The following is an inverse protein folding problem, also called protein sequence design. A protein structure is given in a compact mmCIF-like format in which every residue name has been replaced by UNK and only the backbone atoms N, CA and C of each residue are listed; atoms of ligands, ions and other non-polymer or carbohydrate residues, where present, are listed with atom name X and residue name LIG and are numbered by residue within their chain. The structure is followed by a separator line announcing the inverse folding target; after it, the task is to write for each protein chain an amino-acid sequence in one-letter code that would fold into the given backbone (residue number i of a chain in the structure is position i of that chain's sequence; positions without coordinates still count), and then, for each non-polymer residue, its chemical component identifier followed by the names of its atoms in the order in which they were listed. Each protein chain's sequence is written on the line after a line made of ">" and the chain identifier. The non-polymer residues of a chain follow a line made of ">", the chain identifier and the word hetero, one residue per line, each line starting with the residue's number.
data_IF_901335296190
#
_entry.id   IF_901335296190
#
_cell.length_a   1.000
_cell.length_b   1.000
_cell.length_c   1.000
_cell.angle_alpha   90.00
_cell.angle_beta   90.00
_cell.angle_gamma   90.00
#
_symmetry.space_group_name_H-M   'P 1'
#
loop_
_entity.id
_entity.type
_entity.pdbx_description
1 polymer ?
#
# COMPACT_ATOMS: atom_id res chain seq x y z
N UNK A 1 8.49 10.35 -11.09
CA UNK A 1 7.31 9.52 -12.04
C UNK A 1 6.34 9.36 -10.47
N UNK A 2 5.19 9.65 -11.09
CA UNK A 2 4.12 9.75 -10.14
C UNK A 2 4.03 8.43 -9.03
N UNK A 3 4.85 6.65 -9.30
CA UNK A 3 4.96 6.14 -8.35
C UNK A 3 5.79 6.36 -7.22
N UNK A 4 6.70 7.13 -7.43
CA UNK A 4 8.08 6.91 -6.60
C UNK A 4 7.52 8.41 -5.76
N UNK A 5 6.47 9.64 -6.10
CA UNK A 5 6.09 10.43 -5.57
C UNK A 5 4.99 9.94 -4.40
N UNK A 6 4.04 9.29 -4.87
CA UNK A 6 2.83 8.86 -3.95
C UNK A 6 4.02 7.79 -3.09
N UNK A 7 4.62 6.79 -3.55
CA UNK A 7 5.13 5.87 -2.30
C UNK A 7 5.68 6.91 -1.14
N UNK A 8 6.51 7.97 -1.81
CA UNK A 8 7.34 8.92 -0.78
C UNK A 8 6.39 9.46 -0.03
N UNK A 9 5.40 10.15 -0.26
CA UNK A 9 4.32 11.28 0.08
C UNK A 9 3.51 9.95 1.30
N UNK A 10 3.38 8.67 1.17
CA UNK A 10 2.08 7.81 1.59
C UNK A 10 3.57 7.11 2.91
N UNK A 11 4.65 7.18 2.67
CA UNK A 11 5.66 6.34 3.25
C UNK A 11 6.08 7.77 4.25
N UNK A 12 5.79 8.88 4.62
CA UNK A 12 6.11 10.20 5.00
C UNK A 12 4.54 10.28 5.84
N UNK A 13 3.68 9.71 5.58
CA UNK A 13 2.58 10.14 6.45
C UNK A 13 2.85 8.35 7.23
N UNK A 14 2.70 7.59 6.57
CA UNK A 14 2.85 5.91 7.55
C UNK A 14 3.81 6.32 8.75
N UNK A 15 5.06 7.06 9.05
CA UNK A 15 5.53 7.51 9.97
C UNK A 15 5.23 8.07 10.80
N UNK A 16 4.05 9.32 10.31
CA UNK A 16 4.07 9.76 11.13
C UNK A 16 2.54 9.82 12.01
N UNK A 17 1.88 8.61 11.10
CA UNK A 17 0.56 8.86 11.63
C UNK A 17 0.56 7.08 11.68
N UNK A 18 -0.42 6.43 12.45
CA UNK A 18 -0.43 5.11 12.97
C UNK A 18 -2.11 5.18 12.34
N UNK A 19 -1.89 3.89 11.18
CA UNK A 19 -3.12 3.41 10.27
C UNK A 19 -3.66 2.01 11.12
N UNK A 20 -4.97 2.10 11.03
CA UNK A 20 -5.40 0.99 11.40
C UNK A 20 -5.05 -0.93 10.67
N UNK A 21 -4.50 -1.57 11.27
CA UNK A 21 -4.15 -2.76 10.52
C UNK A 21 -3.15 -3.03 9.77
N UNK A 22 -2.08 -2.28 10.03
CA UNK A 22 -1.16 -1.66 9.23
C UNK A 22 0.39 -2.24 9.87
N UNK A 23 1.14 -3.17 9.54
CA UNK A 23 2.20 -3.48 10.03
C UNK A 23 3.23 -2.64 10.77
N UNK A 24 3.46 -1.81 11.98
CA UNK A 24 4.64 -0.77 11.69
C UNK A 24 5.80 -1.07 11.61
N UNK A 25 6.12 -1.76 11.45
CA UNK A 25 7.53 -2.20 10.40
C UNK A 25 7.77 -1.72 9.40
N UNK A 26 6.65 -1.40 8.60
CA UNK A 26 6.49 -0.66 7.44
C UNK A 26 7.02 0.68 7.73
N UNK A 27 7.56 1.86 8.76
CA UNK A 27 7.94 2.88 8.75
C UNK A 27 9.43 2.43 9.02
N UNK A 28 9.97 1.49 9.35
CA UNK A 28 11.86 1.42 9.30
C UNK A 28 12.02 1.91 7.96
N UNK A 29 11.97 2.03 6.90
CA UNK A 29 12.25 2.06 5.22
C UNK A 29 11.74 1.82 4.73
N UNK A 30 11.75 2.54 2.98
CA UNK A 30 10.73 2.83 1.88
C UNK A 30 10.39 1.09 1.23
N UNK A 31 11.92 0.39 1.45
CA UNK A 31 11.81 -1.08 1.31
C UNK A 31 10.56 -2.16 2.02
N UNK A 32 10.74 -1.70 3.13
CA UNK A 32 9.75 -2.44 4.12
C UNK A 32 8.66 -1.67 3.81
N UNK A 33 7.98 -0.76 3.86
CA UNK A 33 7.18 -0.18 3.40
C UNK A 33 6.13 -1.17 2.36
N UNK A 34 6.99 -1.15 1.56
CA UNK A 34 6.36 -1.84 0.00
C UNK A 34 6.22 -3.39 0.35
N UNK A 35 7.02 -3.99 1.23
CA UNK A 35 6.97 -5.03 1.64
C UNK A 35 5.40 -5.52 2.49
N UNK A 36 5.12 -4.49 3.04
CA UNK A 36 4.08 -4.24 4.28
C UNK A 36 2.88 -3.81 3.08
N UNK A 37 2.94 -3.47 2.25
CA UNK A 37 1.73 -2.74 1.80
C UNK A 37 1.24 -3.85 0.73
N UNK A 38 2.61 -4.83 -0.09
CA UNK A 38 2.05 -5.95 -0.96
C UNK A 38 1.81 -6.92 -0.09
N UNK A 39 1.94 -7.05 1.01
CA UNK A 39 1.47 -8.16 2.16
C UNK A 39 -0.12 -7.99 2.07
N UNK A 40 -0.42 -6.60 2.24
CA UNK A 40 -1.77 -6.39 2.93
C UNK A 40 -2.70 -6.41 1.43
N UNK A 41 -2.22 -5.88 0.24
CA UNK A 41 -2.68 -5.66 -1.12
C UNK A 41 -3.10 -7.11 -1.36
N UNK A 42 -2.33 -8.38 -1.24
CA UNK A 42 -2.84 -9.72 -1.53
C UNK A 42 -3.55 -10.45 -0.53
N UNK A 43 -3.60 -10.08 1.05
CA UNK A 43 -4.16 -10.23 2.02
C UNK A 43 -5.58 -9.87 2.32
N UNK A 44 -5.38 -8.31 2.45
CA UNK A 44 -6.32 -8.03 3.60
C UNK A 44 -6.42 -6.32 2.34
N UNK A 45 -6.57 -6.69 1.12
CA UNK A 45 -6.75 -5.44 0.23
C UNK A 45 -7.64 -4.12 0.94
N UNK A 46 -9.21 -4.53 1.83
CA UNK A 46 -9.44 -3.41 1.84
C UNK A 46 -8.80 -2.29 2.52
N UNK A 47 -8.05 -3.11 3.54
CA UNK A 47 -7.26 -2.20 4.48
C UNK A 47 -6.20 -0.86 3.92
N UNK A 48 -6.05 -1.73 2.55
CA UNK A 48 -4.84 -1.04 2.22
C UNK A 48 -5.72 -0.10 1.02
N UNK A 49 -7.11 0.13 0.15
CA UNK A 49 -7.97 0.81 -0.02
C UNK A 49 -8.26 1.64 1.05
N UNK A 50 -8.42 1.47 2.24
CA UNK A 50 -9.16 2.00 3.37
C UNK A 50 -7.95 2.86 3.89
N UNK A 51 -6.56 3.22 4.05
CA UNK A 51 -5.69 3.53 4.18
C UNK A 51 -4.75 4.77 3.24
N UNK A 52 -4.54 3.64 1.93
CA UNK A 52 -3.57 4.06 0.59
C UNK A 52 -4.69 4.26 -0.43
N UNK A 53 -5.57 4.09 -0.80
CA UNK A 53 -5.79 4.25 -2.07
C UNK A 53 -5.09 4.91 -3.13
N UNK A 54 -4.04 5.51 -3.24
CA UNK A 54 -3.49 5.79 -4.68
C UNK A 54 -2.78 4.57 -4.45
N UNK A 55 -1.77 3.59 -3.15
CA UNK A 55 -1.08 3.32 -3.20
C UNK A 55 -1.84 1.74 -3.71
N UNK A 56 -2.81 1.06 -4.20
CA UNK A 56 -3.95 0.42 -4.14
C UNK A 56 -3.96 0.18 -5.16
N UNK A 57 -3.93 1.57 -6.02
CA UNK A 57 -4.51 1.41 -7.52
C UNK A 57 -2.85 1.16 -8.41
N UNK A 58 -2.20 2.08 -7.52
CA UNK A 58 -0.86 1.67 -8.39
C UNK A 58 -0.49 0.16 -7.97
N UNK A 59 -0.77 -0.45 -7.10
CA UNK A 59 -0.03 -1.97 -7.09
C UNK A 59 -1.08 -2.99 -8.06
N UNK A 60 -2.31 -2.36 -8.39
CA UNK A 60 -2.89 -3.21 -9.15
C UNK A 60 -2.65 -3.22 -10.65
N UNK A 61 -1.89 -1.95 -11.21
CA UNK A 61 -1.37 -1.64 -12.32
C UNK A 61 -0.14 -2.82 -12.62
N UNK A 62 0.69 -2.33 -11.30
CA UNK A 62 1.98 -3.09 -11.42
C UNK A 62 1.52 -4.61 -11.22
N UNK A 63 1.31 -5.20 -10.12
CA UNK A 63 0.76 -6.72 -10.12
C UNK A 63 -0.01 -7.31 -11.12
N UNK A 64 -0.52 -6.28 -12.10
CA UNK A 64 -1.50 -6.84 -13.10
C UNK A 64 -3.00 -7.10 -12.41
N UNK A 65 -3.08 -7.22 -11.00
CA UNK A 65 -4.43 -7.88 -10.58
C UNK A 65 -5.30 -6.75 -9.79
N UNK A 66 -6.24 -6.98 -9.69
CA UNK A 66 -7.49 -6.54 -8.86
C UNK A 66 -7.87 -7.41 -7.74
N UNK A 67 -7.53 -7.44 -6.88
CA UNK A 67 -7.73 -8.54 -5.74
C UNK A 67 -9.53 -8.15 -4.74
N UNK A 68 -10.09 -7.24 -4.66
CA UNK A 68 -11.09 -6.45 -4.77
C UNK A 68 -12.39 -7.01 -5.84
N UNK A 69 -11.80 -6.81 -6.73
CA UNK A 69 -12.61 -7.46 -8.05
C UNK A 69 -12.82 -8.52 -8.79
N UNK A 70 -13.96 -9.29 -8.93
CA UNK A 70 -13.85 -10.24 -10.20
C UNK A 70 -13.24 -10.10 -11.11
N UNK A 71 -12.24 -10.50 -11.81
CA UNK A 71 -12.19 -10.92 -13.11
C UNK A 71 -12.92 -10.97 -13.80
N UNK A 72 -12.90 -10.31 -14.99
CA UNK A 72 -14.10 -10.14 -16.33
C UNK A 72 -13.91 -11.57 -16.64
#
# INVERSE_FOLDING_TARGET
>A
ARWTQIMSRDFEDFQTHRKSGLDRYGATNPAEFFAVLSEVFFETPQKLVDAYPDIYDIMVKFFKQSPLQPKA
#
